data_IF_279373194457
#
_entry.id   IF_279373194457
#
_cell.length_a   1.000
_cell.length_b   1.000
_cell.length_c   1.000
_cell.angle_alpha   90.00
_cell.angle_beta   90.00
_cell.angle_gamma   90.00
#
_symmetry.space_group_name_H-M   'P 1'
#
loop_
_entity.id
_entity.type
_entity.pdbx_description
1 polymer ?
#
# COMPACT_ATOMS: atom_id res chain seq x y z
N UNK A 1 -11.48 16.84 -10.82
CA UNK A 1 -11.81 15.36 -10.84
C UNK A 1 -10.44 14.50 -9.86
N UNK A 2 -10.37 13.67 -9.23
CA UNK A 2 -9.21 13.13 -9.15
C UNK A 2 -9.32 11.94 -9.16
N UNK A 3 -8.81 10.73 -9.29
CA UNK A 3 -8.47 9.29 -10.29
C UNK A 3 -7.71 8.97 -9.21
N UNK A 4 -8.46 7.36 -8.37
CA UNK A 4 -7.55 6.80 -8.04
C UNK A 4 -7.39 5.27 -8.77
N UNK A 5 -6.66 4.72 -9.41
CA UNK A 5 -6.57 3.66 -9.56
C UNK A 5 -6.04 2.69 -8.75
N UNK A 6 -6.65 1.17 -8.87
CA UNK A 6 -6.56 0.26 -7.33
C UNK A 6 -7.51 0.56 -6.53
N UNK A 7 -8.62 1.65 -6.85
CA UNK A 7 -9.26 2.41 -5.65
C UNK A 7 -10.62 1.10 -5.05
N UNK A 8 -11.01 0.12 -5.41
CA UNK A 8 -11.38 -0.93 -5.02
C UNK A 8 -11.19 -1.61 -4.01
N UNK A 9 -9.08 -1.45 -4.49
CA UNK A 9 -8.56 -2.57 -3.47
C UNK A 9 -8.33 -1.59 -1.44
N UNK A 10 -7.82 -2.56 -1.16
CA UNK A 10 -7.61 -1.93 0.47
C UNK A 10 -7.40 -0.23 0.24
N UNK A 11 -6.37 -0.41 0.16
CA UNK A 11 -5.34 1.37 -0.09
C UNK A 11 -6.37 2.31 -0.66
N UNK A 12 -6.41 2.06 -1.80
CA UNK A 12 -7.34 2.85 -2.93
C UNK A 12 -8.50 3.51 -2.34
N UNK A 13 -9.20 2.06 -1.93
CA UNK A 13 -10.79 2.50 -1.22
C UNK A 13 -10.88 3.36 -0.16
N UNK A 14 -9.55 3.20 0.90
CA UNK A 14 -9.29 3.90 2.57
C UNK A 14 -8.88 5.57 1.66
N UNK A 15 -8.55 5.71 0.65
CA UNK A 15 -8.04 7.21 0.02
C UNK A 15 -9.06 7.68 -0.08
N UNK A 16 -10.17 7.04 -1.20
CA UNK A 16 -11.00 7.51 -1.51
C UNK A 16 -11.89 8.11 -0.17
N UNK A 17 -12.21 6.94 0.74
CA UNK A 17 -12.70 7.22 1.40
C UNK A 17 -12.55 8.53 2.39
N UNK A 18 -11.33 9.07 2.99
CA UNK A 18 -9.99 9.93 3.43
C UNK A 18 -10.27 11.10 2.43
N UNK A 19 -10.74 10.98 1.08
CA UNK A 19 -11.13 12.19 0.19
C UNK A 19 -12.53 12.64 0.85
N UNK A 20 -13.61 11.45 0.24
CA UNK A 20 -14.84 11.79 1.16
C UNK A 20 -14.84 12.78 2.17
N UNK A 21 -14.01 11.84 3.37
CA UNK A 21 -14.36 12.86 4.57
C UNK A 21 -13.89 13.93 4.44
N UNK A 22 -13.34 14.36 3.92
CA UNK A 22 -12.65 16.30 3.28
C UNK A 22 -14.20 16.55 2.26
N UNK A 23 -15.04 15.93 2.31
CA UNK A 23 -15.87 16.42 1.19
C UNK A 23 -15.89 16.67 -0.48
N UNK A 24 -14.75 15.55 -0.55
CA UNK A 24 -13.86 15.51 -2.40
C UNK A 24 -15.11 14.02 -2.84
N UNK A 25 -15.78 14.20 -3.72
CA UNK A 25 -16.54 13.04 -4.62
C UNK A 25 -16.65 13.07 -5.83
N UNK A 26 -16.40 14.41 -6.58
CA UNK A 26 -15.36 14.00 -7.90
C UNK A 26 -14.36 13.30 -8.58
N UNK A 27 -14.50 11.98 -7.86
CA UNK A 27 -13.68 10.96 -7.74
C UNK A 27 -13.75 9.81 -9.43
N UNK A 28 -12.96 9.54 -10.51
CA UNK A 28 -12.81 8.63 -10.93
C UNK A 28 -12.47 7.34 -10.00
N UNK A 29 -13.09 6.02 -9.78
CA UNK A 29 -12.37 4.85 -9.27
C UNK A 29 -12.17 3.72 -10.68
N UNK A 30 -11.23 3.79 -10.70
CA UNK A 30 -10.10 2.53 -11.80
C UNK A 30 -10.18 1.10 -10.73
N UNK A 31 -10.49 0.57 -11.75
CA UNK A 31 -10.56 -1.10 -11.05
C UNK A 31 -10.65 -2.58 -12.04
N UNK A 32 -10.02 -3.07 -12.21
CA UNK A 32 -10.58 -4.47 -12.39
C UNK A 32 -11.85 -5.13 -12.26
N UNK A 33 -12.27 -5.23 -10.76
CA UNK A 33 -13.42 -6.39 -10.04
C UNK A 33 -13.31 -7.54 -10.44
N UNK A 34 -12.48 -7.97 -11.17
CA UNK A 34 -12.48 -9.58 -11.64
C UNK A 34 -12.87 -10.22 -9.82
N UNK A 35 -11.85 -9.89 -8.82
CA UNK A 35 -12.85 -10.42 -7.65
C UNK A 35 -13.98 -9.56 -7.39
N UNK A 36 -15.05 -9.92 -7.75
CA UNK A 36 -16.57 -9.19 -7.30
C UNK A 36 -16.71 -8.98 -6.01
N UNK A 37 -15.77 -9.69 -4.88
CA UNK A 37 -16.08 -9.15 -3.66
C UNK A 37 -15.42 -7.57 -3.41
N UNK A 38 -14.96 -7.19 -4.02
CA UNK A 38 -13.99 -5.76 -4.01
C UNK A 38 -15.31 -4.51 -3.79
N UNK A 39 -16.05 -5.23 -4.56
CA UNK A 39 -17.54 -4.09 -4.21
C UNK A 39 -17.94 -3.78 -3.62
N UNK A 40 -17.66 -4.16 -2.03
CA UNK A 40 -17.62 -4.14 -0.50
C UNK A 40 -17.51 -3.39 -0.14
N UNK A 41 -16.04 -2.51 -1.04
CA UNK A 41 -15.19 -1.70 -0.62
C UNK A 41 -15.73 -0.49 -1.07
N UNK A 42 -16.42 -0.14 -2.05
CA UNK A 42 -16.99 0.73 -2.51
C UNK A 42 -18.53 1.26 -2.33
N UNK A 43 -19.36 0.25 -1.43
CA UNK A 43 -20.73 0.66 -1.29
C UNK A 43 -20.88 2.11 -0.39
N UNK A 44 -20.13 2.63 0.35
CA UNK A 44 -20.05 3.38 1.47
C UNK A 44 -19.37 4.64 1.03
N UNK A 45 -18.76 4.34 -0.56
CA UNK A 45 -18.11 5.87 -0.88
C UNK A 45 -18.83 5.80 -2.18
N UNK A 46 -18.86 7.37 -1.99
CA UNK A 46 -19.07 8.71 -2.84
C UNK A 46 -17.90 8.82 -4.29
N UNK A 47 -18.27 8.62 -5.44
CA UNK A 47 -17.65 8.57 -6.61
C UNK A 47 -18.24 8.99 -7.47
N UNK A 48 -17.75 9.90 -8.21
CA UNK A 48 -17.89 10.37 -9.64
C UNK A 48 -18.80 9.34 -10.65
N UNK A 49 -17.82 8.00 -10.92
CA UNK A 49 -17.77 7.15 -11.98
C UNK A 49 -16.70 5.96 -11.46
N UNK A 50 -17.38 5.06 -11.72
CA UNK A 50 -16.02 3.86 -12.19
C UNK A 50 -15.80 3.03 -13.53
N UNK A 51 -14.52 3.15 -13.83
CA UNK A 51 -13.91 2.96 -14.93
C UNK A 51 -12.87 1.43 -14.91
N UNK A 52 -13.20 0.12 -16.16
CA UNK A 52 -12.31 -0.95 -15.69
C UNK A 52 -11.58 -0.29 -16.21
N UNK A 53 -10.31 -1.03 -15.44
CA UNK A 53 -8.70 -0.79 -16.01
C UNK A 53 -8.03 -1.38 -16.99
N UNK A 54 -8.92 -1.84 -17.59
CA UNK A 54 -8.45 -2.09 -19.47
C UNK A 54 -8.51 -1.17 -20.04
N UNK A 55 -10.07 -0.56 -19.65
CA UNK A 55 -10.14 0.93 -20.41
C UNK A 55 -9.67 2.01 -20.51
N UNK A 56 -9.37 2.06 -19.01
CA UNK A 56 -8.93 3.30 -18.78
C UNK A 56 -6.90 3.19 -19.62
N UNK A 57 -6.62 1.98 -19.26
CA UNK A 57 -5.59 2.05 -20.11
C UNK A 57 -5.26 2.22 -21.02
N UNK A 58 -6.47 1.59 -22.23
CA UNK A 58 -6.42 1.79 -23.94
C UNK A 58 -6.45 3.56 -23.73
N UNK A 59 -7.68 4.38 -23.02
CA UNK A 59 -7.73 6.03 -23.21
C UNK A 59 -6.77 6.22 -22.52
N UNK A 60 -5.81 6.11 -21.42
CA UNK A 60 -4.50 6.96 -21.16
C UNK A 60 -3.80 6.57 -22.28
N UNK A 61 -3.57 5.40 -23.09
CA UNK A 61 -2.50 5.10 -24.23
C UNK A 61 -3.39 5.88 -25.52
N UNK A 62 -4.20 6.59 -25.98
CA UNK A 62 -4.83 6.86 -26.64
C UNK A 62 -4.81 8.17 -26.57
N UNK A 63 -4.05 8.90 -25.67
CA UNK A 63 -4.42 10.07 -25.04
C UNK A 63 -5.26 11.21 -24.96
N UNK A 64 -6.41 10.10 -24.71
CA UNK A 64 -7.82 10.98 -24.22
C UNK A 64 -7.64 11.88 -23.17
N UNK A 65 -8.73 12.90 -23.14
CA UNK A 65 -9.19 13.76 -22.20
C UNK A 65 -10.06 13.56 -21.31
N UNK A 66 -9.87 13.17 -20.21
CA UNK A 66 -10.85 12.88 -19.36
C UNK A 66 -11.24 14.73 -18.26
N UNK A 67 -10.59 15.76 -19.36
CA UNK A 67 -10.83 16.73 -18.21
C UNK A 67 -10.02 17.27 -17.56
N UNK A 68 -10.39 18.31 -16.55
CA UNK A 68 -9.28 18.96 -15.53
C UNK A 68 -9.12 17.74 -14.24
N UNK A 69 -7.90 17.13 -14.10
CA UNK A 69 -7.30 16.19 -13.29
C UNK A 69 -6.74 16.88 -12.48
N UNK A 70 -7.17 16.99 -11.33
CA UNK A 70 -5.91 17.39 -9.88
C UNK A 70 -5.14 16.30 -9.49
N UNK A 71 -4.90 15.35 -9.85
CA UNK A 71 -4.34 14.27 -9.11
C UNK A 71 -4.70 12.69 -9.08
N UNK A 72 -3.50 12.18 -9.36
CA UNK A 72 -3.74 10.52 -9.64
C UNK A 72 -3.11 10.07 -8.49
N UNK A 73 -3.75 9.33 -7.53
CA UNK A 73 -3.29 7.74 -6.62
C UNK A 73 -3.26 6.80 -7.55
N UNK A 74 -2.22 6.06 -7.71
CA UNK A 74 -1.55 4.56 -8.34
C UNK A 74 -1.57 4.00 -7.77
N UNK A 75 -2.84 3.28 -7.07
CA UNK A 75 -2.59 2.07 -5.83
C UNK A 75 -2.77 0.65 -6.60
N UNK A 76 -3.13 0.51 -8.14
CA UNK A 76 -3.53 -0.36 -8.90
C UNK A 76 -2.26 -1.29 -9.39
N UNK A 77 -2.51 -2.81 -9.00
CA UNK A 77 -1.36 -3.72 -8.88
C UNK A 77 -1.38 -4.94 -9.06
N UNK A 78 -0.69 -5.99 -9.12
CA UNK A 78 -0.77 -7.34 -9.18
C UNK A 78 0.12 -7.01 -7.63
N UNK A 79 -0.73 -7.00 -6.34
CA UNK A 79 0.12 -7.58 -4.89
C UNK A 79 0.96 -8.90 -4.50
N UNK A 80 0.30 -9.39 -5.26
CA UNK A 80 0.49 -11.02 -4.79
C UNK A 80 2.01 -11.07 -4.82
N UNK A 81 2.69 -11.15 -3.57
CA UNK A 81 4.37 -11.83 -3.68
C UNK A 81 4.87 -13.48 -4.29
N UNK A 82 3.84 -13.96 -4.10
CA UNK A 82 3.43 -15.20 -4.59
C UNK A 82 3.24 -15.52 -6.07
N UNK A 83 3.14 -14.41 -6.94
CA UNK A 83 2.78 -14.39 -8.10
C UNK A 83 4.33 -14.98 -8.76
N UNK A 84 4.40 -15.66 -9.85
CA UNK A 84 6.01 -15.73 -10.57
C UNK A 84 5.59 -15.78 -12.25
N UNK A 85 4.26 -15.81 -12.57
CA UNK A 85 4.31 -14.74 -13.60
C UNK A 85 5.01 -14.07 -14.18
N UNK A 86 6.22 -13.90 -14.22
CA UNK A 86 7.22 -12.29 -14.59
C UNK A 86 6.36 -11.64 -15.62
N UNK A 87 5.77 -12.17 -16.80
CA UNK A 87 5.64 -11.36 -17.44
C UNK A 87 3.94 -10.85 -17.28
N UNK A 88 3.26 -11.49 -16.37
CA UNK A 88 2.15 -10.93 -16.15
C UNK A 88 2.12 -9.95 -15.55
N UNK A 89 3.11 -9.58 -14.33
CA UNK A 89 3.58 -9.09 -12.82
C UNK A 89 4.27 -7.66 -13.45
N UNK A 90 5.04 -7.61 -14.45
CA UNK A 90 5.53 -6.85 -14.69
C UNK A 90 5.15 -5.41 -16.12
N UNK A 91 3.86 -6.52 -16.53
CA UNK A 91 2.78 -5.57 -17.19
C UNK A 91 1.63 -4.98 -16.31
N UNK A 92 1.73 -5.38 -15.24
CA UNK A 92 0.46 -4.71 -13.99
C UNK A 92 0.93 -3.79 -13.42
N UNK A 93 2.37 -4.10 -13.29
CA UNK A 93 3.08 -3.26 -12.07
C UNK A 93 3.95 -2.23 -12.54
N UNK A 94 4.88 -2.58 -13.55
CA UNK A 94 5.75 -1.54 -14.23
C UNK A 94 5.04 -0.57 -15.37
N UNK A 95 4.74 -1.46 -16.50
CA UNK A 95 4.48 -1.00 -18.19
C UNK A 95 3.34 -0.17 -17.86
N UNK A 96 2.02 -0.77 -16.83
CA UNK A 96 0.93 -0.04 -16.63
C UNK A 96 1.29 1.31 -15.89
N UNK A 97 2.40 1.15 -14.77
CA UNK A 97 2.77 2.77 -14.42
C UNK A 97 3.04 3.46 -15.10
N UNK A 98 4.27 2.77 -16.25
CA UNK A 98 4.50 4.05 -16.99
C UNK A 98 3.93 4.74 -18.05
N UNK A 99 3.03 3.79 -18.67
CA UNK A 99 1.89 4.63 -19.43
C UNK A 99 1.01 5.74 -18.22
N UNK A 100 0.94 5.64 -17.17
CA UNK A 100 0.02 6.88 -16.13
C UNK A 100 1.16 7.83 -15.80
N UNK A 101 2.33 7.47 -15.39
CA UNK A 101 3.34 8.13 -15.35
C UNK A 101 3.40 9.62 -16.41
N UNK A 102 3.77 8.92 -17.36
CA UNK A 102 3.82 9.52 -18.94
C UNK A 102 2.96 10.86 -19.12
N UNK A 103 1.42 10.13 -18.87
CA UNK A 103 0.14 10.76 -19.01
C UNK A 103 -0.14 12.19 -18.20
N UNK A 104 0.17 11.62 -16.87
CA UNK A 104 0.55 12.40 -15.71
C UNK A 104 1.85 13.89 -16.29
N UNK A 105 3.19 13.26 -16.42
CA UNK A 105 4.11 14.37 -16.64
C UNK A 105 3.75 15.40 -17.92
N UNK A 106 2.88 14.82 -18.93
CA UNK A 106 2.37 15.59 -20.11
C UNK A 106 1.56 16.53 -19.72
N UNK A 107 0.68 16.22 -18.75
CA UNK A 107 -0.33 17.09 -18.76
C UNK A 107 0.21 18.10 -17.12
N UNK A 108 1.17 17.86 -16.65
CA UNK A 108 1.54 18.45 -15.21
C UNK A 108 0.43 18.12 -14.23
N UNK A 109 -0.13 16.47 -14.26
CA UNK A 109 -0.84 16.33 -13.43
C UNK A 109 -0.06 15.44 -12.29
N UNK A 110 -0.51 15.46 -10.37
CA UNK A 110 -0.04 15.24 -9.51
C UNK A 110 0.04 13.73 -9.82
N UNK A 111 1.18 13.00 -9.74
CA UNK A 111 0.91 11.80 -9.62
C UNK A 111 1.62 11.02 -7.87
N UNK A 112 0.64 9.79 -7.23
CA UNK A 112 1.55 9.71 -6.16
C UNK A 112 1.31 8.41 -6.48
N UNK A 113 2.09 6.60 -6.18
CA UNK A 113 1.93 5.96 -6.35
C UNK A 113 2.56 5.10 -5.35
N UNK A 114 1.71 3.53 -5.41
CA UNK A 114 2.33 2.59 -4.65
C UNK A 114 3.60 2.47 -5.17
N UNK A 115 4.36 1.98 -3.88
CA UNK A 115 6.06 1.42 -4.05
C UNK A 115 5.86 0.45 -3.10
N UNK A 116 6.96 -0.12 -2.50
CA UNK A 116 6.86 -1.30 -1.34
C UNK A 116 8.31 -1.51 -0.52
N UNK A 117 7.85 -1.98 0.53
CA UNK A 117 9.05 -2.19 1.22
C UNK A 117 9.55 -3.59 0.76
N UNK A 118 9.35 -4.17 -0.31
CA UNK A 118 9.52 -5.63 -1.00
C UNK A 118 10.69 -5.08 -2.01
N UNK A 119 10.91 -4.02 -2.34
CA UNK A 119 11.95 -3.56 -2.71
C UNK A 119 13.66 -3.59 -2.12
N UNK A 120 13.45 -4.06 -0.97
CA UNK A 120 14.46 -3.89 -0.31
C UNK A 120 15.08 -5.47 0.22
N UNK A 121 14.16 -6.44 -0.10
CA UNK A 121 14.57 -8.03 0.42
C UNK A 121 15.27 -8.02 1.77
N UNK A 122 16.39 -9.05 1.26
CA UNK A 122 17.07 -9.16 2.64
C UNK A 122 17.99 -8.10 3.23
N UNK A 123 17.79 -7.37 3.90
CA UNK A 123 18.93 -5.90 4.19
C UNK A 123 18.12 -5.70 6.03
N UNK A 124 19.05 -5.22 6.81
CA UNK A 124 18.33 -4.78 7.87
C UNK A 124 18.26 -3.11 7.84
N UNK A 125 18.83 -2.83 6.74
CA UNK A 125 18.70 -1.10 6.53
C UNK A 125 17.24 -1.10 5.48
N UNK A 126 16.61 -0.43 5.93
CA UNK A 126 15.30 0.21 5.12
C UNK A 126 15.47 2.06 4.91
N UNK A 127 16.65 2.46 4.20
CA UNK A 127 16.68 3.62 4.19
C UNK A 127 16.61 3.87 2.50
N UNK A 128 15.85 4.51 1.47
CA UNK A 128 15.06 4.95 0.15
C UNK A 128 16.44 4.90 -0.55
N UNK A 129 17.62 4.39 -0.78
CA UNK A 129 18.90 4.38 -1.34
C UNK A 129 18.92 2.95 -2.32
N UNK A 130 19.46 2.94 -3.38
CA UNK A 130 19.71 1.97 -3.84
C UNK A 130 20.91 0.97 -3.93
N UNK A 131 21.46 1.17 -2.69
CA UNK A 131 22.65 0.39 -2.18
C UNK A 131 21.64 -0.76 -1.16
N UNK A 132 20.37 -0.09 -0.55
CA UNK A 132 19.96 -1.35 0.65
C UNK A 132 19.03 -1.88 -0.09
N UNK A 133 18.45 -1.59 -1.49
CA UNK A 133 17.65 -2.57 -2.74
C UNK A 133 18.23 -4.08 -3.06
N UNK A 134 17.35 -4.99 -3.49
CA UNK A 134 17.71 -5.85 -3.48
C UNK A 134 16.30 -7.34 -3.40
N UNK A 135 15.35 -6.79 -4.34
CA UNK A 135 14.08 -7.54 -4.08
C UNK A 135 14.22 -9.23 -4.44
N UNK A 136 13.84 -9.82 -3.38
CA UNK A 136 13.58 -11.16 -3.96
C UNK A 136 12.71 -12.41 -4.42
N UNK A 137 11.67 -11.44 -5.51
CA UNK A 137 10.90 -11.97 -5.62
C UNK A 137 10.31 -10.87 -7.19
N UNK A 138 9.16 -11.46 -7.99
CA UNK A 138 8.91 -10.54 -9.25
C UNK A 138 8.48 -9.11 -8.77
N UNK A 139 7.65 -9.28 -8.09
CA UNK A 139 6.65 -8.48 -7.27
C UNK A 139 6.97 -7.29 -6.67
N UNK A 140 8.51 -7.65 -5.65
CA UNK A 140 8.93 -6.44 -5.85
C UNK A 140 10.13 -6.42 -6.46
N UNK A 141 10.95 -7.09 -7.65
CA UNK A 141 11.13 -6.20 -8.77
C UNK A 141 10.53 -5.80 -9.22
N UNK A 142 9.08 -6.00 -9.76
CA UNK A 142 8.46 -4.17 -10.65
C UNK A 142 8.39 -3.04 -9.98
N UNK A 143 8.17 -3.27 -8.58
CA UNK A 143 8.29 -2.14 -7.93
C UNK A 143 9.99 -1.42 -7.61
N UNK A 144 10.80 -1.92 -7.64
CA UNK A 144 12.12 -1.78 -7.47
C UNK A 144 12.46 -1.01 -8.98
N UNK A 145 12.41 -1.75 -10.21
CA UNK A 145 12.19 -1.35 -11.29
C UNK A 145 11.28 0.03 -11.85
N UNK A 146 10.41 0.21 -11.08
CA UNK A 146 9.04 1.10 -11.18
C UNK A 146 9.81 3.10 -10.36
N UNK A 147 10.54 2.37 -9.31
CA UNK A 147 10.99 3.52 -8.79
C UNK A 147 12.42 3.65 -9.34
N UNK A 148 13.28 2.63 -10.42
CA UNK A 148 14.32 3.35 -10.88
C UNK A 148 13.87 3.84 -12.29
N UNK A 149 13.02 3.75 -12.61
CA UNK A 149 12.84 4.34 -13.64
C UNK A 149 11.95 5.50 -13.77
N UNK A 150 11.67 6.12 -12.21
CA UNK A 150 11.63 7.00 -11.68
C UNK A 150 12.21 8.14 -11.25
N UNK A 151 13.17 7.30 -10.78
CA UNK A 151 14.99 8.22 -10.42
C UNK A 151 15.60 8.61 -12.26
N UNK A 152 15.87 7.78 -12.79
CA UNK A 152 15.69 8.03 -14.06
C UNK A 152 15.37 9.62 -14.95
N UNK A 153 14.14 9.45 -14.83
CA UNK A 153 13.01 10.71 -15.05
C UNK A 153 13.71 11.77 -14.43
N UNK A 154 13.72 12.25 -13.27
CA UNK A 154 14.22 12.93 -12.35
C UNK A 154 15.63 13.49 -12.63
N UNK A 155 16.42 12.55 -12.69
CA UNK A 155 17.41 12.79 -13.98
C UNK A 155 18.08 13.28 -14.67
N UNK A 156 17.38 12.74 -15.39
CA UNK A 156 17.07 13.62 -16.95
C UNK A 156 16.58 14.75 -16.85
N UNK A 157 15.73 15.21 -16.38
CA UNK A 157 15.41 16.90 -15.80
C UNK A 157 15.43 17.61 -15.61
N UNK A 158 16.55 17.27 -14.11
CA UNK A 158 17.76 17.97 -13.62
C UNK A 158 18.93 17.99 -14.81
N UNK A 159 19.18 17.44 -15.15
CA UNK A 159 20.35 17.87 -16.42
C UNK A 159 19.65 18.67 -17.55
N UNK A 160 18.49 18.76 -17.93
CA UNK A 160 18.31 19.60 -18.86
C UNK A 160 17.02 20.82 -18.37
N UNK A 161 17.77 20.90 -17.04
CA UNK A 161 16.65 22.04 -16.65
C UNK A 161 15.47 22.08 -16.52
N UNK A 162 14.73 20.98 -16.79
CA UNK A 162 13.63 20.65 -16.76
C UNK A 162 12.20 20.80 -15.11
N UNK A 163 11.89 21.20 -15.20
CA UNK A 163 10.12 21.52 -14.03
C UNK A 163 9.74 20.03 -14.53
N UNK A 164 9.43 19.14 -13.75
CA UNK A 164 8.42 18.31 -13.70
C UNK A 164 6.71 18.53 -12.65
N UNK A 165 5.99 17.79 -13.09
CA UNK A 165 5.22 17.79 -11.91
C UNK A 165 4.84 16.82 -10.69
N UNK A 166 4.39 17.19 -9.95
CA UNK A 166 4.67 16.09 -8.59
C UNK A 166 4.82 14.74 -8.97
N UNK A 167 5.90 13.79 -8.50
CA UNK A 167 5.51 12.37 -9.06
C UNK A 167 6.54 12.26 -7.31
N UNK A 168 5.43 11.32 -6.48
CA UNK A 168 5.50 10.86 -5.18
C UNK A 168 5.39 9.72 -5.06
N UNK A 169 6.36 8.55 -4.49
CA UNK A 169 6.38 7.14 -4.62
C UNK A 169 6.57 6.44 -2.66
N UNK A 170 5.34 6.00 -2.54
CA UNK A 170 5.63 5.43 -1.23
C UNK A 170 5.75 4.02 -1.48
N UNK A 171 6.83 3.63 -0.05
CA UNK A 171 7.61 2.26 0.43
C UNK A 171 6.53 1.62 1.54
N UNK A 172 5.42 1.06 0.93
CA UNK A 172 4.60 0.92 2.05
C UNK A 172 4.98 -0.72 2.50
N UNK A 173 5.31 -0.62 4.00
CA UNK A 173 5.39 -1.21 4.74
C UNK A 173 4.30 -2.35 4.93
N UNK A 174 4.66 -3.27 6.32
CA UNK A 174 2.93 -4.06 6.23
C UNK A 174 1.84 -3.55 6.83
N UNK A 175 0.97 -2.98 5.89
CA UNK A 175 -0.15 -2.14 5.70
C UNK A 175 -1.57 -3.41 6.48
N UNK A 176 -2.29 -3.11 7.40
CA UNK A 176 -3.27 -3.35 7.46
C UNK A 176 -4.30 -2.41 8.30
N UNK A 177 -5.61 -3.19 8.14
CA UNK A 177 -6.98 -2.32 8.23
C UNK A 177 -8.72 -2.72 7.45
N UNK A 178 -9.12 -2.04 7.93
CA UNK A 178 -10.54 -2.53 7.36
C UNK A 178 -10.37 -2.24 5.56
N UNK A 179 -11.34 -2.77 5.18
CA UNK A 179 -11.84 -3.22 3.78
C UNK A 179 -10.26 -4.28 2.72
N UNK A 180 -9.78 -5.21 3.47
CA UNK A 180 -8.73 -6.12 3.31
C UNK A 180 -9.62 -7.27 3.00
N UNK A 181 -11.09 -7.38 3.61
CA UNK A 181 -11.19 -8.94 3.71
C UNK A 181 -11.19 -9.63 2.12
N UNK A 182 -11.46 -9.12 1.02
CA UNK A 182 -11.26 -9.90 -0.53
C UNK A 182 -9.89 -10.27 -0.80
N UNK A 183 -8.97 -10.04 -0.14
CA UNK A 183 -7.36 -10.29 0.15
C UNK A 183 -7.41 -12.24 0.55
N UNK A 184 -8.38 -12.92 1.18
CA UNK A 184 -8.19 -13.58 1.27
C UNK A 184 -7.01 -14.02 2.01
N UNK A 185 -6.15 -15.04 1.87
CA UNK A 185 -4.92 -15.42 2.90
C UNK A 185 -3.61 -14.53 2.79
N UNK A 186 -3.56 -13.45 1.39
CA UNK A 186 -3.20 -12.21 1.67
C UNK A 186 -3.36 -11.48 2.59
N UNK A 187 -4.88 -11.23 3.71
CA UNK A 187 -4.81 -9.92 4.31
C UNK A 187 -4.27 -10.19 5.98
N UNK A 188 -3.86 -9.12 6.42
CA UNK A 188 -3.03 -8.95 7.47
C UNK A 188 -3.68 -9.95 8.47
N UNK A 189 -2.39 -9.86 9.13
CA UNK A 189 -2.61 -11.19 10.46
C UNK A 189 -3.48 -10.59 11.62
N UNK A 190 -3.86 -9.00 11.56
CA UNK A 190 -4.70 -9.03 12.63
C UNK A 190 -6.43 -9.25 11.73
N UNK A 191 -6.24 -9.33 10.52
CA UNK A 191 -7.88 -9.94 10.05
C UNK A 191 -7.99 -11.29 10.39
N UNK A 192 -6.70 -12.20 9.85
CA UNK A 192 -6.76 -13.55 9.98
C UNK A 192 -7.03 -13.95 11.81
N UNK A 193 -6.39 -13.08 12.93
CA UNK A 193 -6.34 -13.20 14.22
C UNK A 193 -8.25 -12.89 14.66
N UNK A 194 -8.67 -11.93 13.61
CA UNK A 194 -10.20 -11.74 14.39
C UNK A 194 -11.04 -12.61 14.47
N UNK A 195 -10.87 -13.26 12.95
CA UNK A 195 -11.99 -13.96 12.32
C UNK A 195 -11.69 -15.35 13.17
N UNK A 196 -10.29 -15.93 13.97
CA UNK A 196 -10.44 -17.12 14.35
C UNK A 196 -10.86 -16.83 15.62
N UNK A 197 -11.00 -15.94 16.45
CA UNK A 197 -11.45 -15.26 17.86
C UNK A 197 -12.93 -15.14 17.36
N UNK A 198 -13.76 -14.45 16.33
CA UNK A 198 -14.76 -14.04 16.04
C UNK A 198 -15.63 -16.21 15.60
N UNK A 199 -14.93 -17.02 14.91
CA UNK A 199 -15.30 -18.22 15.13
C UNK A 199 -15.36 -19.23 16.08
N UNK A 200 -14.41 -18.70 17.63
CA UNK A 200 -14.55 -19.40 18.79
C UNK A 200 -13.46 -20.37 18.92
N UNK A 201 -12.35 -19.56 18.21
CA UNK A 201 -10.74 -20.47 18.38
C UNK A 201 -9.66 -19.21 19.10
N UNK A 202 -8.87 -20.01 19.54
CA UNK A 202 -7.48 -18.95 20.02
C UNK A 202 -6.76 -18.35 18.74
N UNK A 203 -6.32 -17.33 18.74
CA UNK A 203 -5.22 -16.99 17.86
C UNK A 203 -4.46 -17.44 17.87
N UNK A 204 -4.09 -18.25 16.55
CA UNK A 204 -2.76 -19.13 16.33
C UNK A 204 -1.77 -18.71 15.43
N UNK A 205 -0.06 -18.68 16.10
CA UNK A 205 0.79 -17.80 16.33
C UNK A 205 1.69 -18.53 16.18
N UNK A 206 2.51 -18.83 14.84
CA UNK A 206 4.05 -19.49 14.27
C UNK A 206 5.04 -19.69 15.61
N UNK A 207 5.40 -20.73 15.90
CA UNK A 207 6.87 -20.90 17.10
C UNK A 207 7.56 -19.79 16.67
N UNK A 208 8.05 -18.65 17.03
CA UNK A 208 8.86 -17.72 16.71
C UNK A 208 8.36 -16.08 16.76
N UNK A 209 6.95 -16.04 16.60
CA UNK A 209 6.58 -15.01 16.74
C UNK A 209 6.84 -14.13 17.14
N UNK A 210 7.05 -14.23 18.09
CA UNK A 210 7.51 -13.47 19.17
C UNK A 210 8.48 -12.52 18.56
N UNK A 211 9.85 -13.27 18.00
CA UNK A 211 10.86 -13.04 17.58
C UNK A 211 10.73 -11.90 16.06
N UNK A 212 9.96 -12.53 15.51
CA UNK A 212 9.81 -11.73 14.29
C UNK A 212 9.04 -10.44 14.09
N UNK A 213 9.70 -9.51 13.92
CA UNK A 213 8.79 -7.90 13.64
C UNK A 213 8.73 -7.47 12.59
N UNK A 214 7.70 -6.93 12.65
CA UNK A 214 7.23 -5.97 11.43
C UNK A 214 6.72 -4.25 11.35
N UNK A 215 7.40 -3.76 10.61
CA UNK A 215 6.65 -2.36 10.72
C UNK A 215 4.94 -2.34 10.64
N UNK A 216 4.19 -1.99 11.41
CA UNK A 216 2.68 -2.99 10.87
C UNK A 216 2.03 -1.26 10.89
N UNK A 217 1.06 -0.69 9.81
CA UNK A 217 1.17 0.53 9.66
C UNK A 217 -0.82 0.04 8.90
N UNK A 218 -0.93 1.60 9.97
CA UNK A 218 -2.43 1.54 9.65
C UNK A 218 -2.94 1.89 8.41
N UNK A 219 -3.96 1.68 7.98
CA UNK A 219 -4.41 1.87 6.49
C UNK A 219 -4.94 3.65 6.56
N UNK A 220 -5.64 3.48 7.94
CA UNK A 220 -5.80 5.31 7.71
C UNK A 220 -4.63 6.11 7.95
N UNK A 221 -3.32 5.87 8.06
CA UNK A 221 -2.35 6.56 8.44
C UNK A 221 -2.02 6.90 7.15
N UNK A 222 -1.92 5.75 6.06
CA UNK A 222 -1.85 5.37 4.70
C UNK A 222 -2.36 6.51 3.94
N UNK A 223 -3.47 6.54 4.31
CA UNK A 223 -4.31 7.10 3.44
C UNK A 223 -4.14 8.92 3.85
N UNK A 224 -3.57 9.26 5.00
CA UNK A 224 -3.96 10.81 5.57
C UNK A 224 -2.34 11.18 4.85
N UNK A 225 -1.27 10.26 4.96
CA UNK A 225 0.29 10.40 4.61
C UNK A 225 0.03 11.29 3.14
N UNK A 226 -0.29 9.96 2.14
CA UNK A 226 -0.65 9.94 1.06
C UNK A 226 -1.41 11.74 0.63
N UNK A 227 -2.73 11.97 1.30
CA UNK A 227 -3.27 13.30 0.96
C UNK A 227 -2.27 14.04 1.21
N UNK A 228 -2.03 14.16 2.39
CA UNK A 228 -0.99 15.38 3.17
C UNK A 228 -0.01 15.28 1.94
N UNK A 229 0.64 14.69 1.29
CA UNK A 229 1.94 14.95 0.48
C UNK A 229 0.96 15.32 -1.09
N UNK A 230 -0.11 15.15 -1.41
CA UNK A 230 -0.75 15.86 -2.61
C UNK A 230 -1.02 17.35 -2.48
N UNK A 231 -1.31 17.77 -1.02
CA UNK A 231 -1.55 18.82 -0.33
C UNK A 231 -0.06 19.87 -0.53
N UNK A 232 0.98 18.89 -0.04
CA UNK A 232 2.45 20.15 -0.25
C UNK A 232 3.29 19.77 -1.32
N UNK A 233 2.45 18.62 -2.09
CA UNK A 233 3.27 19.06 -3.36
C UNK A 233 4.98 18.19 -3.45
N UNK A 234 4.95 17.72 -2.28
CA UNK A 234 7.22 17.23 -2.28
C UNK A 234 6.73 15.42 -3.41
N UNK A 235 7.84 15.68 -4.06
CA UNK A 235 8.33 14.50 -4.94
C UNK A 235 9.01 13.83 -4.40
N UNK A 236 9.36 12.84 -4.92
CA UNK A 236 10.28 11.59 -3.85
C UNK A 236 10.32 10.22 -3.92
N UNK A 237 10.65 9.55 -3.50
CA UNK A 237 10.64 8.38 -2.98
C UNK A 237 10.61 7.59 -1.57
N UNK A 238 9.75 7.76 -0.32
CA UNK A 238 9.58 7.85 0.60
C UNK A 238 9.38 6.46 1.60
N UNK A 239 9.87 5.64 2.69
CA UNK A 239 8.97 4.64 3.14
C UNK A 239 7.75 5.40 3.80
N UNK A 240 7.08 4.28 3.64
CA UNK A 240 5.37 4.68 4.38
C UNK A 240 5.36 3.78 5.80
N UNK A 241 5.80 3.56 6.72
CA UNK A 241 5.64 2.78 7.51
C UNK A 241 5.57 3.68 8.97
N UNK A 242 5.78 3.37 10.45
CA UNK A 242 5.33 3.40 11.34
C UNK A 242 7.28 3.95 11.87
N UNK A 243 7.69 3.65 11.31
CA UNK A 243 9.10 3.41 12.06
C UNK A 243 9.62 2.72 13.41
N UNK A 244 8.37 1.95 13.68
CA UNK A 244 8.44 1.23 15.12
C UNK A 244 7.92 -0.29 14.58
N UNK A 245 8.93 -1.03 14.77
CA UNK A 245 8.84 -2.76 14.29
C UNK A 245 8.42 -3.37 15.52
N UNK A 246 7.04 -4.07 15.47
CA UNK A 246 6.34 -4.57 16.40
C UNK A 246 5.99 -6.24 16.07
N UNK A 247 6.04 -7.23 17.24
CA UNK A 247 6.12 -8.52 17.37
C UNK A 247 4.68 -8.98 16.55
N UNK A 248 4.59 -10.05 15.78
CA UNK A 248 3.38 -10.71 15.91
C UNK A 248 2.24 -11.11 16.80
N UNK A 249 2.89 -11.03 17.98
CA UNK A 249 2.13 -11.56 19.38
C UNK A 249 1.91 -10.11 19.82
N UNK A 250 2.13 -8.85 19.92
CA UNK A 250 1.50 -7.74 19.92
C UNK A 250 0.81 -7.50 19.11
N UNK A 251 0.51 -7.75 18.12
CA UNK A 251 -1.10 -7.82 17.77
C UNK A 251 -1.79 -8.63 17.95
N UNK A 252 -1.50 -10.46 18.08
CA UNK A 252 -2.66 -11.11 18.76
C UNK A 252 -2.57 -10.82 20.17
N UNK A 253 -2.19 -9.71 21.12
CA UNK A 253 -2.67 -9.26 22.19
C UNK A 253 -3.23 -7.91 22.18
N UNK A 254 -3.08 -6.77 21.04
CA UNK A 254 -4.49 -6.31 20.97
C UNK A 254 -5.63 -6.82 20.38
N UNK A 255 -6.02 -7.95 19.59
CA UNK A 255 -6.79 -8.35 18.81
C UNK A 255 -7.16 -9.10 20.55
N UNK A 256 -6.97 -10.03 20.95
CA UNK A 256 -7.28 -10.43 22.16
C UNK A 256 -8.04 -9.62 23.24
N UNK A 257 -7.40 -8.54 23.57
CA UNK A 257 -7.67 -7.42 24.41
C UNK A 257 -9.04 -6.94 23.83
N UNK A 258 -8.94 -6.64 22.81
CA UNK A 258 -10.44 -6.52 21.95
C UNK A 258 -11.73 -7.27 21.98
N UNK A 259 -11.53 -8.60 21.88
CA UNK A 259 -12.45 -9.79 22.03
C UNK A 259 -12.72 -9.58 23.33
N UNK A 260 -11.20 -9.34 24.73
CA UNK A 260 -11.69 -9.75 25.79
C UNK A 260 -11.99 -11.12 26.30
N UNK A 261 -11.11 -12.01 25.84
CA UNK A 261 -11.24 -13.29 25.71
C UNK A 261 -10.20 -14.02 24.97
N UNK A 262 -9.52 -14.98 25.30
CA UNK A 262 -8.68 -15.85 24.39
C UNK A 262 -7.03 -15.55 25.14
N UNK A 263 -6.86 -16.35 24.56
CA UNK A 263 -4.89 -16.41 24.15
C UNK A 263 -4.20 -17.04 23.37
N UNK A 264 -2.79 -16.93 23.06
CA UNK A 264 -2.00 -16.94 21.74
C UNK A 264 -1.97 -18.64 21.92
N UNK A 265 -2.49 -19.46 21.11
CA UNK A 265 -1.93 -20.95 20.65
C UNK A 265 -0.80 -20.81 20.09
N UNK A 266 0.10 -21.53 20.32
CA UNK A 266 1.40 -21.65 19.85
C UNK A 266 1.36 -22.71 18.57
N UNK A 267 1.83 -22.46 17.53
CA UNK A 267 1.35 -23.90 16.17
C UNK A 267 3.17 -23.91 15.37
N UNK A 268 3.58 -25.35 15.25
CA UNK A 268 4.60 -25.26 14.64
C UNK A 268 4.78 -24.23 13.23
N UNK A 269 6.18 -23.71 12.70
CA UNK A 269 6.69 -22.90 12.06
C UNK A 269 6.16 -23.88 10.41
N UNK A 270 5.98 -23.46 9.57
CA UNK A 270 5.90 -24.30 8.16
C UNK A 270 7.41 -24.48 7.84
N UNK A 271 7.31 -25.91 7.42
CA UNK A 271 9.16 -25.49 7.13
C UNK A 271 9.05 -25.51 5.46
N UNK A 272 7.77 -25.11 4.58
CA UNK A 272 8.34 -24.32 3.34
C UNK A 272 8.79 -22.79 3.52
N UNK A 273 8.48 -22.23 4.62
CA UNK A 273 9.12 -21.10 4.78
C UNK A 273 10.01 -20.82 5.59
N UNK A 274 10.49 -21.72 5.91
CA UNK A 274 12.22 -21.59 6.92
C UNK A 274 13.07 -21.13 5.53
N UNK A 275 13.84 -20.08 5.91
CA UNK A 275 14.44 -19.65 5.07
C UNK A 275 14.36 -18.88 3.97
N UNK A 276 13.11 -17.86 3.79
CA UNK A 276 12.17 -17.40 2.66
C UNK A 276 11.60 -16.28 3.53
N UNK A 277 11.41 -16.59 4.62
CA UNK A 277 10.66 -15.73 5.81
C UNK A 277 11.09 -14.46 6.21
N UNK A 278 11.04 -13.26 5.91
CA UNK A 278 11.64 -11.95 6.41
C UNK A 278 11.12 -11.77 8.11
N UNK A 279 12.34 -11.52 8.60
CA UNK A 279 12.41 -11.72 10.61
C UNK A 279 12.30 -10.45 11.00
N UNK A 280 12.82 -9.53 10.11
CA UNK A 280 12.71 -7.59 10.87
C UNK A 280 12.18 -6.87 9.57
N UNK A 281 11.36 -6.03 9.70
CA UNK A 281 11.36 -4.62 8.53
C UNK A 281 10.76 -3.56 9.55
N UNK A 282 11.71 -2.23 9.32
CA UNK A 282 11.65 -1.31 9.93
C UNK A 282 12.06 -0.35 9.27
N UNK A 283 10.63 0.61 9.01
CA UNK A 283 10.53 1.67 8.13
C UNK A 283 11.56 2.85 8.87
N UNK A 284 13.18 3.35 8.20
CA UNK A 284 13.58 4.71 8.24
C UNK A 284 12.75 5.99 8.09
N UNK A 285 12.40 6.53 8.43
CA UNK A 285 11.59 7.68 8.33
C UNK A 285 12.62 9.26 8.09
N UNK A 286 13.40 9.00 8.20
CA UNK A 286 14.56 10.14 8.23
C UNK A 286 13.81 11.21 7.17
N UNK A 287 13.43 10.88 5.47
CA UNK A 287 13.46 11.14 4.30
C UNK A 287 12.06 11.84 4.38
N UNK A 288 11.13 10.78 5.30
CA UNK A 288 9.68 10.89 4.87
C UNK A 288 9.65 12.42 5.92
N UNK A 289 10.30 12.86 7.20
CA UNK A 289 10.30 13.87 8.17
C UNK A 289 10.84 15.25 7.77
N UNK A 290 11.98 14.85 6.83
CA UNK A 290 12.83 16.13 6.01
C UNK A 290 11.69 16.71 5.01
N UNK A 291 10.85 15.62 4.37
CA UNK A 291 9.69 16.20 3.56
C UNK A 291 8.58 17.00 3.85
N UNK A 292 8.43 16.78 5.51
CA UNK A 292 7.83 18.24 6.31
C UNK A 292 6.33 17.25 6.77
N UNK A 293 6.56 15.90 6.45
CA UNK A 293 5.32 14.66 7.10
C UNK A 293 5.82 14.70 8.70
N UNK A 294 4.93 15.35 9.34
CA UNK A 294 4.61 15.22 10.93
C UNK A 294 3.67 14.35 11.40
N UNK A 295 3.35 13.72 10.69
CA UNK A 295 2.07 12.57 10.82
C UNK A 295 2.46 11.87 12.00
N UNK A 296 1.45 11.77 13.33
CA UNK A 296 1.83 10.81 14.17
C UNK A 296 1.43 9.57 13.77
N UNK A 297 2.28 8.55 13.56
CA UNK A 297 1.16 6.86 13.66
C UNK A 297 0.83 6.20 14.45
N UNK A 298 -0.93 5.48 14.18
CA UNK A 298 -0.87 4.82 15.31
C UNK A 298 0.01 3.85 15.77
N UNK A 299 0.17 3.63 17.19
CA UNK A 299 0.78 1.94 17.50
C UNK A 299 -0.13 0.83 16.80
N UNK A 300 0.08 -0.32 16.81
CA UNK A 300 -0.48 -2.00 16.63
C UNK A 300 -1.61 -1.87 18.31
N UNK A 301 -1.15 -1.48 18.95
CA UNK A 301 -2.48 -1.14 20.28
C UNK A 301 -3.88 -0.12 19.79
N UNK A 302 -3.52 0.86 19.26
CA UNK A 302 -3.91 1.64 18.73
C UNK A 302 -5.12 1.50 17.11
N UNK A 303 -4.51 0.87 16.56
CA UNK A 303 -4.79 0.91 14.95
C UNK A 303 -5.18 -0.56 14.98
N UNK A 304 -5.32 -1.61 15.53
CA UNK A 304 -6.00 -2.75 15.90
C UNK A 304 -7.08 -2.46 16.30
N UNK A 305 -7.14 -2.01 17.65
CA UNK A 305 -8.49 -1.89 18.09
C UNK A 305 -9.39 -0.90 17.55
N UNK A 306 -8.86 0.23 16.44
CA UNK A 306 -9.64 1.12 15.84
C UNK A 306 -10.23 -0.10 14.60
N UNK A 307 -9.30 -0.76 13.80
CA UNK A 307 -9.41 -1.46 13.35
C UNK A 307 -10.66 -2.80 13.18
N UNK A 308 -10.32 -3.31 14.51
CA UNK A 308 -11.35 -4.40 15.29
C UNK A 308 -12.74 -3.63 15.34
N UNK A 309 -12.90 -2.13 15.72
CA UNK A 309 -14.22 -1.34 15.94
C UNK A 309 -15.20 -1.57 14.63
N UNK A 310 -14.27 -1.55 13.71
CA UNK A 310 -14.94 -1.29 11.98
C UNK A 310 -15.15 -2.63 11.80
N UNK A 311 -14.65 -3.18 11.60
CA UNK A 311 -15.37 -4.72 11.65
C UNK A 311 -16.00 -5.94 11.89
N UNK A 312 -16.49 -5.74 13.00
CA UNK A 312 -17.19 -6.27 14.26
C UNK A 312 -18.59 -5.75 14.69
N UNK A 313 -18.67 -4.53 13.95
CA UNK A 313 -20.10 -3.76 14.26
C UNK A 313 -21.22 -4.95 13.63
#
# INVERSE_FOLDING_TARGET
>A
MIIVTGGAGMIGSNIVKALNDKGIDDILVVDNLKNGRKFQNLVDLNIADYMDRDDFLTQIMAGDDFGPIDAIFHEGACSATTEWDGKYVMLNNYEYSKEILHYCLEREIPFLYASSAATYGETDTFIEEKEYEGALNVYGYSKQQFDNYVRRIWQDAEEHGEKLSQVTGFRYFNVYGPREQHKGSMASVAFHLNNQMNNGENPKLFAGSETFKRDFVYVGDVAAVNLSFLESGQSGIFNLGTGNAESFEEVAKAVIKFHGKGEVETIPFPEHLKGAYQEFTQADLTKLRAAGCDHQFKTVAEGVTEYMQKINK
#
